data_IF_259997527037
#
_entry.id   IF_259997527037
#
_cell.length_a   1.000
_cell.length_b   1.000
_cell.length_c   1.000
_cell.angle_alpha   90.00
_cell.angle_beta   90.00
_cell.angle_gamma   90.00
#
_symmetry.space_group_name_H-M   'P 1'
#
loop_
_entity.id
_entity.type
_entity.pdbx_description
1 polymer ?
#
# COMPACT_ATOMS: atom_id res chain seq x y z
N UNK A 1 -35.59 -12.76 5.94
CA UNK A 1 -34.41 -12.63 6.43
C UNK A 1 -34.47 -11.98 7.68
N UNK A 2 -33.16 -12.40 8.28
CA UNK A 2 -33.00 -11.71 10.02
C UNK A 2 -32.71 -10.11 9.81
N UNK A 3 -33.48 -8.79 10.76
CA UNK A 3 -33.23 -7.42 10.14
C UNK A 3 -31.33 -7.53 11.46
N UNK A 4 -30.63 -7.16 10.89
CA UNK A 4 -29.53 -6.92 11.85
C UNK A 4 -28.95 -5.59 12.51
N UNK A 5 -29.28 -5.83 13.59
CA UNK A 5 -28.81 -3.87 14.73
C UNK A 5 -28.00 -3.12 13.80
N UNK A 6 -28.45 -2.36 13.50
CA UNK A 6 -27.80 -1.38 12.56
C UNK A 6 -28.21 -0.87 11.48
N UNK A 7 -29.31 -1.99 10.70
CA UNK A 7 -29.98 -1.67 9.23
C UNK A 7 -30.53 -0.46 9.14
N UNK A 8 -30.71 0.21 8.24
CA UNK A 8 -31.27 1.67 7.73
C UNK A 8 -32.74 0.92 7.02
N UNK A 9 -34.00 1.24 7.40
CA UNK A 9 -34.91 0.48 6.38
C UNK A 9 -35.30 2.10 5.95
N UNK A 10 -35.27 1.94 4.36
CA UNK A 10 -35.93 3.06 3.29
C UNK A 10 -36.94 2.96 3.16
N UNK A 11 -38.26 3.30 3.96
CA UNK A 11 -39.69 3.20 2.97
C UNK A 11 -39.68 4.05 1.79
N UNK A 12 -39.53 2.74 0.90
CA UNK A 12 -39.73 4.15 -0.97
C UNK A 12 -41.72 3.77 -0.93
N UNK A 13 -42.05 4.96 -0.91
CA UNK A 13 -43.50 5.17 -1.57
C UNK A 13 -43.59 5.37 -2.77
N UNK A 14 -43.71 4.33 -3.59
CA UNK A 14 -44.42 4.47 -5.06
C UNK A 14 -45.63 5.17 -5.39
N UNK A 15 -46.17 6.19 -6.03
CA UNK A 15 -47.80 7.09 -5.62
C UNK A 15 -48.49 6.19 -6.30
N UNK A 16 -48.26 4.58 -6.86
CA UNK A 16 -49.11 4.24 -8.06
C UNK A 16 -49.48 2.93 -7.34
N UNK A 17 -49.19 2.28 -6.66
CA UNK A 17 -49.48 0.93 -6.17
C UNK A 17 -49.66 0.79 -4.68
N UNK A 18 -50.02 0.38 -3.74
CA UNK A 18 -50.44 -0.46 -2.39
C UNK A 18 -49.23 -1.04 -2.07
N UNK A 19 -48.08 -1.60 -2.55
CA UNK A 19 -47.30 -2.51 -2.86
C UNK A 19 -46.06 -1.88 -1.66
N UNK A 20 -45.87 -1.63 -0.80
CA UNK A 20 -44.52 -1.21 -0.32
C UNK A 20 -43.62 -1.78 -0.28
N UNK A 21 -42.69 -1.51 -1.26
CA UNK A 21 -41.48 -2.48 -0.94
C UNK A 21 -40.34 -1.92 -0.04
N UNK A 22 -40.30 -2.94 0.73
CA UNK A 22 -39.20 -2.69 2.29
C UNK A 22 -37.89 -2.72 1.63
N UNK A 23 -36.96 -1.54 0.89
CA UNK A 23 -35.72 -1.88 0.35
C UNK A 23 -34.62 -1.79 2.16
N UNK A 24 -34.56 -3.33 3.10
CA UNK A 24 -33.10 -3.30 3.45
C UNK A 24 -32.05 -3.15 3.12
N UNK A 25 -31.56 -1.88 3.00
CA UNK A 25 -30.11 -1.38 3.15
C UNK A 25 -29.56 -2.65 3.84
N UNK A 26 -28.30 -3.26 3.66
CA UNK A 26 -27.34 -4.32 4.45
C UNK A 26 -26.73 -2.85 5.65
N UNK A 27 -26.71 -2.88 6.63
CA UNK A 27 -25.93 -1.89 7.23
C UNK A 27 -24.59 -1.68 6.04
N UNK A 28 -24.06 -0.29 6.48
CA UNK A 28 -22.89 0.29 5.44
C UNK A 28 -21.74 -0.59 6.43
N UNK A 29 -21.20 -1.19 5.86
CA UNK A 29 -20.36 -1.99 6.79
C UNK A 29 -19.28 -0.89 7.22
N UNK A 30 -19.92 -0.51 8.63
CA UNK A 30 -18.57 0.40 9.42
C UNK A 30 -17.28 -0.06 9.87
N UNK A 31 -16.85 -1.17 9.23
CA UNK A 31 -15.70 -1.54 9.51
C UNK A 31 -15.06 -1.58 8.00
N UNK A 32 -15.71 -0.92 6.68
CA UNK A 32 -14.75 -0.96 5.67
C UNK A 32 -15.14 0.63 5.11
N UNK A 33 -13.73 1.37 4.89
CA UNK A 33 -13.52 2.39 4.35
C UNK A 33 -12.56 2.61 2.74
N UNK A 34 -13.11 3.39 2.34
CA UNK A 34 -12.40 3.84 0.81
C UNK A 34 -11.75 5.50 0.87
N UNK A 35 -10.96 6.17 1.00
CA UNK A 35 -10.54 7.56 1.04
C UNK A 35 -9.41 7.71 0.24
N UNK A 36 -9.32 9.09 0.50
CA UNK A 36 -7.64 9.55 -0.27
C UNK A 36 -7.37 10.33 0.96
N UNK A 37 -5.60 10.05 0.73
CA UNK A 37 -5.05 11.12 1.74
C UNK A 37 -3.82 11.67 1.19
N UNK A 38 -4.03 12.00 -0.27
CA UNK A 38 -3.60 13.23 -0.90
C UNK A 38 -3.42 13.19 -2.29
N UNK A 39 -1.90 14.14 -2.91
CA UNK A 39 -2.39 14.60 -4.49
C UNK A 39 -1.13 13.66 -4.91
N UNK A 40 -0.51 12.90 -6.01
CA UNK A 40 0.27 13.10 -6.68
C UNK A 40 0.94 14.72 -6.86
N UNK A 41 2.02 14.55 -7.26
CA UNK A 41 2.86 15.36 -7.41
C UNK A 41 2.14 16.43 -8.99
N UNK A 42 2.08 15.72 -9.83
CA UNK A 42 1.58 16.40 -11.12
C UNK A 42 -0.03 16.35 -10.90
N UNK A 43 -0.55 16.36 -10.14
CA UNK A 43 -1.86 17.08 -9.80
C UNK A 43 -1.92 17.76 -8.82
N UNK A 44 -0.71 17.99 -7.70
CA UNK A 44 -0.68 19.29 -7.11
C UNK A 44 -0.04 20.36 -7.91
N UNK A 45 0.20 20.00 -9.12
CA UNK A 45 0.95 21.16 -9.92
C UNK A 45 0.05 21.55 -10.96
N UNK A 46 -1.54 20.63 -10.82
CA UNK A 46 -2.20 21.34 -12.16
C UNK A 46 -1.78 20.56 -13.40
N UNK A 47 -0.53 19.43 -13.65
CA UNK A 47 -0.65 19.06 -14.68
C UNK A 47 -0.91 17.24 -14.85
N UNK A 48 -2.30 17.07 -14.79
CA UNK A 48 -2.96 15.92 -14.79
C UNK A 48 -2.36 15.32 -12.84
N UNK A 49 -2.40 13.99 -13.14
CA UNK A 49 -2.07 13.20 -11.94
C UNK A 49 -2.73 12.54 -11.31
N UNK A 50 -2.81 11.87 -10.41
CA UNK A 50 -3.86 11.32 -9.34
C UNK A 50 -3.99 11.66 -8.74
N UNK A 51 -5.08 11.33 -7.08
CA UNK A 51 -5.44 11.62 -5.95
C UNK A 51 -4.48 10.37 -5.39
N UNK A 52 -4.05 9.96 -4.17
CA UNK A 52 -3.65 8.83 -3.97
C UNK A 52 -4.90 8.35 -2.12
N UNK A 53 -4.89 7.13 -2.77
CA UNK A 53 -6.35 6.55 -2.18
C UNK A 53 -5.64 5.38 -1.20
N UNK A 54 -6.51 5.17 -0.28
CA UNK A 54 -6.44 4.26 0.85
C UNK A 54 -7.83 3.01 0.72
N UNK A 55 -7.43 1.96 0.63
CA UNK A 55 -8.67 1.11 1.73
C UNK A 55 -8.68 0.70 3.14
N UNK A 56 -9.47 0.70 4.15
CA UNK A 56 -9.62 0.57 5.12
C UNK A 56 -10.67 -0.79 5.81
N UNK A 57 -9.74 -1.64 6.45
CA UNK A 57 -10.93 -2.44 7.17
C UNK A 57 -10.55 -2.74 8.64
N UNK A 58 -11.66 -2.90 9.37
CA UNK A 58 -11.38 -3.61 10.94
C UNK A 58 -11.52 -2.09 12.06
N UNK A 59 -11.26 -2.12 13.03
CA UNK A 59 -11.41 -0.80 14.17
C UNK A 59 -10.58 -1.82 15.34
N UNK A 60 -9.97 -2.43 15.28
CA UNK A 60 -8.54 -2.80 16.06
C UNK A 60 -7.77 -1.79 16.94
N UNK A 61 -7.28 -1.87 17.68
CA UNK A 61 -5.76 -1.07 18.01
C UNK A 61 -4.79 -1.54 17.82
N UNK A 62 -4.44 -2.36 16.97
CA UNK A 62 -2.99 -3.35 15.86
C UNK A 62 -3.15 -2.68 14.99
N UNK A 63 -2.48 -1.73 14.08
CA UNK A 63 -2.34 -1.43 13.07
C UNK A 63 -1.39 -1.52 11.63
N UNK A 64 -2.15 -2.14 10.72
CA UNK A 64 -1.37 -2.92 9.53
C UNK A 64 -1.35 -2.06 8.25
N UNK A 65 -0.13 -1.07 7.77
CA UNK A 65 0.08 -0.76 6.58
C UNK A 65 0.48 -1.25 5.93
N UNK A 66 0.25 -1.76 4.50
CA UNK A 66 0.33 -2.22 3.62
C UNK A 66 0.75 -0.90 2.21
N UNK A 67 1.53 -1.38 2.17
CA UNK A 67 1.94 -0.03 1.19
C UNK A 67 2.98 -0.93 -0.39
N UNK A 68 1.82 -0.31 -1.24
CA UNK A 68 2.73 -0.92 -3.09
C UNK A 68 3.05 0.09 -3.47
N UNK A 69 3.74 -0.10 -4.62
CA UNK A 69 3.99 1.07 -5.90
C UNK A 69 4.65 2.08 -5.42
N UNK A 70 5.50 1.93 -4.26
CA UNK A 70 6.21 3.17 -3.94
C UNK A 70 7.33 3.55 -5.04
N UNK A 71 7.85 2.91 -6.00
CA UNK A 71 8.00 2.94 -7.49
C UNK A 71 7.40 2.69 -8.59
N UNK A 72 6.83 2.92 -9.34
CA UNK A 72 6.04 2.99 -10.34
C UNK A 72 6.50 2.11 -11.67
N UNK A 73 7.76 1.77 -11.68
CA UNK A 73 8.42 0.78 -12.24
C UNK A 73 9.24 0.15 -11.54
N UNK A 74 9.49 -1.42 -11.29
CA UNK A 74 10.67 -2.06 -10.55
C UNK A 74 11.49 -2.50 -11.24
N UNK A 75 11.89 -3.49 -11.78
CA UNK A 75 13.34 -3.88 -12.43
C UNK A 75 13.28 -5.17 -13.23
N UNK A 76 11.93 -5.45 -14.01
CA UNK A 76 11.66 -6.75 -14.43
C UNK A 76 11.34 -6.48 -15.96
N UNK A 77 10.37 -5.62 -16.42
CA UNK A 77 9.54 -4.82 -17.60
C UNK A 77 9.22 -3.74 -17.02
N UNK A 78 8.72 -2.88 -18.43
CA UNK A 78 7.99 -1.70 -18.36
C UNK A 78 6.62 -1.54 -17.45
N UNK A 79 6.40 -0.28 -16.51
CA UNK A 79 5.25 -0.69 -15.67
C UNK A 79 4.93 -1.63 -15.24
N UNK A 80 5.98 -2.20 -14.91
CA UNK A 80 5.65 -3.84 -13.95
C UNK A 80 5.23 -3.50 -12.20
N UNK A 81 5.74 -2.17 -11.52
CA UNK A 81 4.75 -1.66 -10.54
C UNK A 81 3.00 -1.80 -10.89
N UNK A 82 2.32 -1.92 -11.75
CA UNK A 82 1.26 -1.81 -11.97
C UNK A 82 0.48 -3.72 -11.57
N UNK A 83 1.75 -4.52 -11.37
CA UNK A 83 1.64 -5.93 -10.55
C UNK A 83 1.31 -5.66 -9.26
N UNK A 84 2.33 -5.13 -8.56
CA UNK A 84 2.02 -4.85 -7.23
C UNK A 84 0.19 -4.16 -7.23
N UNK A 85 0.73 -3.18 -7.81
CA UNK A 85 -0.95 -2.89 -8.00
C UNK A 85 -2.46 -3.22 -7.48
N UNK A 86 -2.02 -4.12 -8.55
CA UNK A 86 -2.78 -5.50 -8.98
C UNK A 86 -3.19 -6.68 -7.44
N UNK A 87 -1.85 -6.65 -7.24
CA UNK A 87 -2.21 -7.46 -5.61
C UNK A 87 -2.62 -6.94 -4.60
N UNK A 88 -2.32 -5.25 -4.62
CA UNK A 88 -3.30 -4.29 -3.62
C UNK A 88 -4.38 -4.86 -3.64
N UNK A 89 -5.26 -4.73 -5.16
CA UNK A 89 -6.50 -4.31 -5.34
C UNK A 89 -7.04 -5.75 -4.71
N UNK A 90 -6.41 -6.45 -5.74
CA UNK A 90 -7.10 -8.47 -4.96
C UNK A 90 -6.87 -8.61 -3.74
N UNK A 91 -6.15 -8.00 -2.97
CA UNK A 91 -6.13 -8.46 -1.78
C UNK A 91 -7.41 -7.57 -0.98
N UNK A 92 -7.54 -6.65 -1.35
CA UNK A 92 -8.78 -6.12 -0.53
C UNK A 92 -9.44 -7.12 -0.98
N UNK A 93 -10.02 -7.11 -2.19
CA UNK A 93 -11.34 -8.12 -2.01
C UNK A 93 -11.53 -8.99 -1.71
N UNK A 94 -10.34 -9.54 -1.52
CA UNK A 94 -9.96 -10.99 -0.64
C UNK A 94 -10.65 -10.74 0.66
N UNK A 95 -9.98 -9.26 1.30
CA UNK A 95 -9.83 -9.06 2.37
C UNK A 95 -11.32 -8.76 3.08
N UNK A 96 -12.53 -8.52 2.59
CA UNK A 96 -13.66 -7.82 2.78
C UNK A 96 -14.09 -9.08 2.60
N UNK A 97 -13.80 -10.05 2.20
CA UNK A 97 -14.71 -11.52 2.13
C UNK A 97 -14.33 -12.76 3.64
N UNK A 98 -13.14 -12.27 3.61
CA UNK A 98 -12.12 -13.36 4.51
C UNK A 98 -12.25 -13.11 6.37
N UNK A 99 -11.90 -11.26 6.35
CA UNK A 99 -11.67 -10.98 7.99
C UNK A 99 -12.63 -11.20 8.36
N UNK A 100 -12.73 -11.88 9.61
CA UNK A 100 -13.56 -12.60 10.80
C UNK A 100 -13.67 -11.45 11.67
N UNK A 101 -15.09 -11.51 12.01
CA UNK A 101 -15.06 -10.25 13.50
C UNK A 101 -14.23 -10.01 14.38
N UNK A 102 -13.74 -10.96 14.85
CA UNK A 102 -12.66 -10.85 16.05
C UNK A 102 -11.15 -10.40 15.20
N UNK A 103 -10.63 -10.59 14.29
CA UNK A 103 -9.67 -10.01 13.46
C UNK A 103 -10.07 -8.67 13.27
N UNK A 104 -11.44 -8.06 12.71
CA UNK A 104 -11.94 -6.68 12.79
C UNK A 104 -11.99 -6.10 13.68
N UNK A 105 -12.22 -6.66 15.14
CA UNK A 105 -12.26 -6.13 16.46
C UNK A 105 -10.67 -5.84 16.87
N UNK A 106 -9.96 -6.77 16.37
CA UNK A 106 -8.52 -6.44 17.24
C UNK A 106 -7.61 -5.61 16.09
N UNK A 107 -7.30 -6.04 14.76
CA UNK A 107 -6.91 -5.20 13.92
C UNK A 107 -7.66 -3.87 13.35
N UNK A 108 -6.90 -3.25 12.76
CA UNK A 108 -7.48 -2.08 11.58
C UNK A 108 -5.99 -2.11 10.34
N UNK A 109 -6.38 -2.86 9.37
CA UNK A 109 -5.53 -2.76 7.99
C UNK A 109 -6.16 -1.75 7.23
N UNK A 110 -4.45 -1.12 6.93
CA UNK A 110 -4.79 -0.23 5.68
C UNK A 110 -4.08 -0.67 4.63
N UNK A 111 -4.53 -0.35 3.23
CA UNK A 111 -3.98 -1.17 2.02
C UNK A 111 -3.99 0.57 1.02
N UNK A 112 -2.43 0.46 0.63
CA UNK A 112 -2.40 1.72 0.10
C UNK A 112 -1.72 1.65 -1.65
N UNK A 113 -3.09 1.19 -2.16
CA UNK A 113 -2.39 0.25 -3.84
C UNK A 113 -1.62 0.19 -4.35
N UNK A 114 -1.28 2.51 -4.89
CA UNK A 114 -0.17 2.80 -5.52
C UNK A 114 0.32 4.26 -4.64
N UNK A 115 1.29 4.14 -4.41
CA UNK A 115 1.98 5.30 -3.63
C UNK A 115 2.75 6.14 -4.73
N UNK A 116 3.24 5.53 -5.96
CA UNK A 116 3.35 6.49 -6.80
C UNK A 116 2.63 6.61 -8.10
N UNK A 117 1.44 7.07 -8.10
CA UNK A 117 0.68 6.72 -9.30
C UNK A 117 1.10 7.77 -10.71
N UNK A 118 2.00 8.68 -10.26
CA UNK A 118 2.29 9.31 -11.57
C UNK A 118 3.97 9.20 -12.39
N UNK A 119 4.47 8.02 -11.17
CA UNK A 119 5.50 7.31 -11.94
C UNK A 119 4.83 6.04 -12.87
N UNK A 120 4.07 5.45 -12.06
CA UNK A 120 3.76 3.98 -12.90
C UNK A 120 2.65 4.47 -14.27
N UNK A 121 1.75 5.68 -14.13
CA UNK A 121 0.90 6.05 -15.39
C UNK A 121 1.60 6.97 -15.88
N UNK A 122 2.31 7.66 -15.82
CA UNK A 122 2.95 8.78 -16.78
C UNK A 122 4.31 8.55 -16.83
N UNK A 123 4.86 8.11 -15.78
CA UNK A 123 6.47 7.80 -16.02
C UNK A 123 6.70 6.85 -17.37
N UNK A 124 8.02 7.19 -17.52
CA UNK A 124 8.49 6.25 -19.26
C UNK A 124 10.18 5.42 -19.22
N UNK A 125 10.37 5.37 -17.77
CA UNK A 125 11.83 4.25 -17.55
C UNK A 125 12.17 3.84 -15.92
N UNK A 126 12.56 3.44 -15.83
CA UNK A 126 13.09 3.19 -14.32
C UNK A 126 14.51 3.04 -14.03
N UNK A 127 15.16 4.09 -14.74
CA UNK A 127 16.22 4.88 -14.80
C UNK A 127 15.77 6.44 -13.67
N UNK A 128 14.74 6.52 -14.04
CA UNK A 128 14.35 8.43 -13.57
C UNK A 128 12.55 7.93 -13.38
N UNK A 129 11.99 8.90 -13.90
CA UNK A 129 10.43 8.90 -14.05
C UNK A 129 9.71 7.42 -14.60
N UNK A 130 9.01 7.00 -13.81
CA UNK A 130 8.53 5.78 -13.63
C UNK A 130 8.79 5.06 -12.34
N UNK A 131 10.08 5.18 -12.01
CA UNK A 131 10.94 4.43 -10.97
C UNK A 131 10.52 5.20 -9.77
N UNK A 132 11.22 6.88 -10.46
CA UNK A 132 10.77 7.87 -9.37
C UNK A 132 9.55 8.38 -9.88
N UNK A 133 9.10 9.66 -8.57
CA UNK A 133 7.83 10.27 -9.10
C UNK A 133 8.09 10.85 -10.82
N UNK A 134 6.79 11.59 -10.89
CA UNK A 134 7.54 12.50 -12.07
C UNK A 134 7.57 14.10 -12.36
N UNK A 135 7.41 14.69 -10.98
CA UNK A 135 7.83 15.81 -10.89
C UNK A 135 8.26 16.09 -9.84
N UNK A 136 9.73 16.15 -9.56
CA UNK A 136 10.63 16.65 -8.41
C UNK A 136 10.76 18.22 -8.78
N UNK A 137 11.31 18.55 -7.74
CA UNK A 137 11.51 20.57 -7.48
C UNK A 137 13.49 19.96 -8.02
N UNK A 138 14.14 19.00 -9.03
CA UNK A 138 15.30 18.92 -9.49
C UNK A 138 14.97 19.23 -10.80
N UNK A 139 15.78 20.34 -11.07
CA UNK A 139 15.78 20.37 -12.68
C UNK A 139 16.45 19.31 -13.72
N UNK A 140 16.98 18.60 -13.40
CA UNK A 140 18.08 17.66 -14.16
C UNK A 140 17.23 16.36 -13.82
N UNK A 141 16.51 16.18 -13.22
CA UNK A 141 16.08 14.51 -12.24
C UNK A 141 14.55 14.49 -12.04
N UNK A 142 13.54 15.06 -13.03
CA UNK A 142 12.18 15.22 -13.34
C UNK A 142 11.42 14.26 -11.96
N UNK A 143 11.81 13.27 -11.36
CA UNK A 143 11.53 12.46 -10.25
C UNK A 143 12.26 12.65 -9.06
N UNK A 144 11.72 11.81 -7.93
CA UNK A 144 12.64 11.72 -6.73
C UNK A 144 12.20 10.42 -6.09
N UNK A 145 13.35 9.33 -6.17
CA UNK A 145 13.03 8.18 -5.48
C UNK A 145 12.26 7.83 -3.77
N UNK A 146 11.06 7.86 -4.27
CA UNK A 146 10.38 7.96 -2.96
C UNK A 146 11.03 7.17 -1.53
N UNK A 147 11.52 5.89 -2.01
CA UNK A 147 12.23 4.98 -1.01
C UNK A 147 13.67 5.17 -1.02
N UNK A 148 13.88 6.58 -0.83
CA UNK A 148 15.29 7.50 -0.19
C UNK A 148 15.26 8.37 0.12
N UNK A 149 13.81 9.31 0.09
CA UNK A 149 13.87 10.14 0.63
C UNK A 149 13.23 10.37 1.48
N UNK A 150 13.13 9.73 2.62
CA UNK A 150 12.86 10.06 4.20
C UNK A 150 14.02 9.91 5.10
N UNK A 151 13.30 10.91 5.93
CA UNK A 151 14.45 11.51 7.15
C UNK A 151 14.98 10.53 7.71
N UNK A 152 15.10 9.38 8.12
CA UNK A 152 15.81 8.62 8.93
C UNK A 152 17.42 7.90 8.03
N UNK A 153 18.66 8.49 8.43
CA UNK A 153 19.48 8.19 7.51
C UNK A 153 19.89 8.49 5.90
N UNK A 154 18.74 9.59 5.89
CA UNK A 154 18.58 10.58 4.29
C UNK A 154 20.00 11.28 4.51
N UNK A 155 20.76 10.71 3.23
CA UNK A 155 21.35 11.51 2.32
C UNK A 155 20.90 11.82 1.05
N UNK A 156 21.69 13.20 0.53
CA UNK A 156 21.64 13.41 -0.87
C UNK A 156 22.68 12.35 -1.88
N UNK A 157 21.62 12.31 -3.13
CA UNK A 157 22.26 11.74 -4.12
C UNK A 157 21.44 12.25 -5.52
N UNK A 158 22.31 12.39 -6.42
CA UNK A 158 22.46 13.18 -7.50
C UNK A 158 22.40 11.78 -8.61
N UNK A 159 21.50 10.73 -8.52
CA UNK A 159 21.47 10.08 -9.32
C UNK A 159 19.71 10.06 -10.40
N UNK A 160 18.70 10.48 -11.36
CA UNK A 160 18.18 9.99 -11.92
C UNK A 160 17.38 8.73 -11.55
N UNK A 161 18.04 7.85 -11.05
CA UNK A 161 17.36 6.36 -10.93
C UNK A 161 16.76 6.48 -9.50
N UNK A 162 17.79 7.08 -8.64
CA UNK A 162 17.87 7.45 -6.75
C UNK A 162 17.76 8.89 -6.72
N UNK A 163 17.49 9.80 -7.42
CA UNK A 163 17.37 10.69 -6.67
C UNK A 163 16.70 11.36 -5.02
N UNK A 164 17.33 11.78 -4.13
CA UNK A 164 16.65 11.53 -2.66
C UNK A 164 16.13 13.00 -2.84
N UNK A 165 16.01 14.17 -3.85
CA UNK A 165 15.51 15.80 -3.07
C UNK A 165 16.76 16.17 -2.94
N UNK A 166 16.38 17.46 -2.73
CA UNK A 166 17.47 18.72 -1.69
C UNK A 166 17.17 18.47 -0.24
N UNK A 167 16.42 18.01 0.36
CA UNK A 167 15.71 17.69 1.56
C UNK A 167 14.98 16.57 1.30
N UNK A 168 15.25 15.87 2.78
CA UNK A 168 14.32 14.68 3.53
C UNK A 168 12.42 15.04 2.52
N UNK A 169 11.48 14.04 2.07
CA UNK A 169 10.27 14.21 2.13
C UNK A 169 9.80 15.57 0.52
N UNK A 170 11.08 15.58 0.13
CA UNK A 170 10.46 16.86 -0.99
C UNK A 170 9.84 16.37 -2.49
N UNK A 171 9.24 15.25 -2.24
CA UNK A 171 8.52 14.75 -2.94
C UNK A 171 7.09 14.38 -2.38
N UNK A 172 5.90 15.17 -2.94
CA UNK A 172 4.36 15.30 -2.45
C UNK A 172 4.13 14.03 -2.33
N UNK A 173 4.05 13.03 -2.79
CA UNK A 173 3.53 11.28 -2.75
C UNK A 173 4.41 11.29 -1.16
N UNK A 174 5.44 11.21 -0.85
CA UNK A 174 6.06 10.75 0.50
C UNK A 174 6.06 11.81 1.51
N UNK A 175 5.82 12.96 1.43
CA UNK A 175 4.78 13.71 2.33
C UNK A 175 3.92 13.17 2.99
N UNK A 176 2.46 13.03 2.01
CA UNK A 176 1.56 12.66 1.84
C UNK A 176 1.24 11.27 3.21
N UNK A 177 2.16 10.28 2.09
CA UNK A 177 2.44 8.76 2.71
C UNK A 177 2.90 9.20 3.89
N UNK A 178 3.47 9.94 4.98
CA UNK A 178 3.95 10.11 6.34
C UNK A 178 3.23 10.52 7.00
N UNK A 179 2.37 11.44 6.41
CA UNK A 179 1.36 12.09 6.88
C UNK A 179 -0.25 10.88 7.54
N UNK A 180 -0.20 10.13 6.18
CA UNK A 180 -1.46 9.29 6.63
C UNK A 180 -0.63 8.06 7.84
N UNK A 181 0.26 7.93 7.59
CA UNK A 181 0.70 6.64 9.12
C UNK A 181 1.11 7.43 10.05
N UNK A 182 1.66 8.99 10.20
CA UNK A 182 1.52 9.14 11.61
C UNK A 182 0.18 9.86 12.38
N UNK A 183 -1.06 10.04 11.16
CA UNK A 183 -2.13 10.35 11.87
C UNK A 183 -2.89 9.28 11.84
N UNK A 184 -2.50 8.01 11.56
CA UNK A 184 -3.07 6.66 11.67
C UNK A 184 -2.68 5.37 12.55
N UNK A 185 -2.00 5.96 13.17
CA UNK A 185 -0.80 5.27 14.42
C UNK A 185 -1.67 4.47 15.05
N UNK A 186 -1.89 3.25 15.89
CA UNK A 186 -2.35 2.33 17.05
C UNK A 186 -1.24 2.35 17.95
N UNK A 187 -1.98 1.34 18.42
CA UNK A 187 -1.24 0.46 19.93
C UNK A 187 -0.06 0.12 19.36
N UNK A 188 0.10 -0.53 18.27
CA UNK A 188 1.03 -1.19 17.67
C UNK A 188 0.71 -1.44 16.24
N UNK A 189 1.70 -0.98 15.99
CA UNK A 189 1.96 -0.75 14.31
C UNK A 189 2.60 -1.69 13.60
N UNK A 190 2.53 -2.40 11.75
CA UNK A 190 3.25 -3.04 11.56
C UNK A 190 3.31 -2.68 10.19
N UNK A 191 4.03 -2.07 8.77
CA UNK A 191 4.50 -1.69 7.80
C UNK A 191 5.24 -2.43 7.27
N UNK A 192 4.61 -2.96 6.13
CA UNK A 192 4.61 -3.61 5.10
C UNK A 192 5.31 -2.85 3.64
N UNK A 193 6.16 -2.60 2.98
CA UNK A 193 6.62 -2.01 1.94
C UNK A 193 6.68 -3.02 0.62
N UNK A 194 5.55 -2.77 -0.22
CA UNK A 194 6.33 -4.23 -1.51
C UNK A 194 6.24 -3.79 -2.61
N UNK A 195 7.73 -4.73 -2.99
CA UNK A 195 8.30 -4.50 -4.07
C UNK A 195 8.53 -5.45 -4.96
N UNK A 196 8.80 -5.71 -5.98
CA UNK A 196 9.64 -6.67 -6.92
C UNK A 196 11.15 -5.88 -7.40
N UNK A 197 12.04 -7.24 -7.97
CA UNK A 197 11.43 -8.55 -8.06
C UNK A 197 13.16 -9.13 -7.43
N UNK A 198 13.44 -8.80 -5.96
CA UNK A 198 14.85 -9.12 -5.35
C UNK A 198 15.16 -10.45 -4.48
N UNK A 199 14.02 -10.90 -4.51
CA UNK A 199 13.50 -11.99 -4.12
C UNK A 199 14.02 -12.60 -2.48
N UNK A 200 14.30 -11.14 -1.80
CA UNK A 200 14.50 -11.32 -0.53
C UNK A 200 13.48 -10.34 0.36
N UNK A 201 13.52 -10.09 1.72
CA UNK A 201 12.62 -9.57 2.45
C UNK A 201 14.05 -8.32 3.33
N UNK A 202 13.63 -7.20 3.70
CA UNK A 202 14.69 -6.39 4.39
C UNK A 202 14.12 -5.93 5.40
N UNK A 203 14.47 -6.18 6.53
CA UNK A 203 14.02 -5.47 8.19
C UNK A 203 13.52 -6.32 9.19
N UNK A 204 12.56 -6.22 9.45
CA UNK A 204 12.26 -7.16 10.45
C UNK A 204 12.07 -8.68 10.05
N UNK A 205 12.68 -9.40 10.58
CA UNK A 205 12.31 -10.69 10.18
C UNK A 205 11.42 -11.70 10.31
N UNK A 206 10.63 -11.62 11.69
CA UNK A 206 9.63 -12.15 12.01
C UNK A 206 8.70 -11.74 10.77
N UNK A 207 7.93 -10.35 10.52
CA UNK A 207 7.49 -10.36 9.52
C UNK A 207 7.76 -10.78 8.04
N UNK A 208 8.70 -10.72 8.01
CA UNK A 208 9.52 -11.53 6.31
C UNK A 208 9.17 -12.83 6.50
N UNK A 209 9.38 -13.42 7.62
CA UNK A 209 8.99 -14.98 7.22
C UNK A 209 7.89 -15.63 6.85
N UNK A 210 7.20 -14.87 7.40
CA UNK A 210 5.26 -14.79 6.72
C UNK A 210 5.57 -15.01 5.10
N UNK A 211 6.04 -14.45 4.46
CA UNK A 211 5.87 -13.80 3.11
C UNK A 211 7.23 -14.91 2.41
N UNK A 212 8.27 -14.94 3.29
CA UNK A 212 9.10 -15.97 2.79
C UNK A 212 8.96 -17.42 2.56
N UNK A 213 7.66 -18.12 3.52
CA UNK A 213 7.89 -19.09 3.63
C UNK A 213 6.66 -19.17 2.29
N UNK A 214 5.77 -18.38 2.15
CA UNK A 214 4.32 -18.64 0.96
C UNK A 214 5.16 -18.48 -0.57
N UNK A 215 6.53 -17.55 -0.40
CA UNK A 215 6.90 -17.25 -1.82
C UNK A 215 8.01 -18.02 -1.99
N UNK A 216 8.62 -18.92 -1.13
CA UNK A 216 9.78 -19.56 -0.62
C UNK A 216 11.35 -18.37 -0.85
N UNK A 217 10.88 -17.70 -0.69
CA UNK A 217 12.29 -16.79 -0.09
C UNK A 217 12.86 -17.09 0.69
N UNK A 218 14.58 -17.08 0.04
CA UNK A 218 15.57 -18.07 1.05
C UNK A 218 16.44 -16.58 1.82
N UNK A 219 16.51 -15.48 0.92
CA UNK A 219 17.44 -14.47 1.62
C UNK A 219 16.43 -13.21 2.27
N UNK A 220 17.35 -12.71 3.74
CA UNK A 220 16.73 -11.89 4.21
C UNK A 220 17.75 -10.99 4.69
N UNK A 221 17.47 -9.73 4.25
CA UNK A 221 18.72 -8.22 4.78
C UNK A 221 18.20 -8.10 6.34
N UNK A 222 18.27 -8.24 7.27
CA UNK A 222 18.36 -7.49 8.71
C UNK A 222 18.43 -6.44 8.73
N UNK A 223 19.48 -5.73 8.19
CA UNK A 223 19.55 -4.04 8.21
C UNK A 223 18.66 -3.33 6.97
N UNK A 224 18.43 -1.65 7.61
CA UNK A 224 17.63 -0.94 7.13
C UNK A 224 18.32 -0.19 5.82
N UNK A 225 17.79 0.03 4.71
CA UNK A 225 18.27 1.20 4.07
C UNK A 225 18.23 2.54 3.99
N UNK A 226 19.53 3.33 4.36
CA UNK A 226 19.36 4.55 4.00
C UNK A 226 17.91 5.28 3.57
N UNK A 227 17.30 6.56 4.13
CA UNK A 227 16.46 7.10 3.69
C UNK A 227 15.13 6.10 3.03
N UNK A 228 15.43 4.97 3.37
CA UNK A 228 13.75 4.21 3.16
C UNK A 228 12.61 4.43 3.81
N UNK A 229 11.52 4.03 3.17
CA UNK A 229 9.90 4.47 3.90
C UNK A 229 9.88 3.27 5.43
N UNK A 230 10.69 1.82 5.28
CA UNK A 230 10.61 1.26 5.98
C UNK A 230 11.46 1.74 7.80
N UNK A 231 12.73 2.23 6.81
CA UNK A 231 13.68 2.82 7.87
C UNK A 231 13.46 3.91 8.95
N UNK A 232 12.22 4.69 8.21
CA UNK A 232 11.76 5.58 8.61
C UNK A 232 10.43 5.43 10.10
N UNK A 233 9.76 4.32 9.00
CA UNK A 233 8.47 3.81 9.80
C UNK A 233 9.02 2.96 11.10
N UNK A 234 9.99 2.10 11.11
CA UNK A 234 10.52 1.61 12.31
C UNK A 234 11.16 2.68 13.29
N UNK A 235 11.38 4.40 12.81
CA UNK A 235 11.15 4.83 14.19
C UNK A 235 10.19 5.43 14.96
N UNK A 236 8.87 5.16 14.58
CA UNK A 236 7.63 5.42 14.98
C UNK A 236 7.47 4.57 16.07
N UNK A 237 6.99 4.77 17.78
CA UNK A 237 6.95 3.91 19.11
C UNK A 237 6.19 2.78 18.50
N UNK A 238 6.51 1.48 18.81
CA UNK A 238 5.95 0.67 18.74
C UNK A 238 5.23 -0.37 17.07
N UNK A 239 6.23 0.11 16.11
CA UNK A 239 6.36 -0.22 14.87
C UNK A 239 7.52 -1.07 14.78
N UNK A 240 7.21 -2.02 14.27
CA UNK A 240 7.47 -3.20 13.24
C UNK A 240 7.77 -2.84 11.95
N UNK A 241 8.58 -2.90 11.05
CA UNK A 241 8.39 -2.47 9.53
C UNK A 241 9.24 -3.51 8.53
N UNK A 242 9.24 -3.86 7.63
CA UNK A 242 9.84 -4.54 6.87
C UNK A 242 9.46 -3.96 5.11
N UNK A 243 10.34 -4.57 4.42
CA UNK A 243 10.33 -4.72 3.07
C UNK A 243 10.50 -6.03 1.87
N UNK A 244 9.24 -6.16 1.37
CA UNK A 244 9.11 -7.21 0.53
C UNK A 244 9.26 -7.35 -0.28
N UNK A 245 10.80 -7.51 -1.09
CA UNK A 245 10.67 -7.74 -2.49
C UNK A 245 10.26 -9.28 -3.09
N UNK A 246 9.31 -9.25 -3.98
CA UNK A 246 8.95 -10.54 -4.69
C UNK A 246 9.70 -11.05 -5.28
N UNK A 247 9.95 -12.15 -5.37
CA UNK A 247 10.43 -13.02 -6.65
C UNK A 247 10.11 -12.45 -8.19
N UNK A 248 11.21 -12.70 -8.68
CA UNK A 248 10.76 -12.02 -10.31
C UNK A 248 9.38 -12.94 -11.22
N UNK A 249 9.00 -11.77 -12.24
CA UNK A 249 8.56 -12.05 -12.77
C UNK A 249 8.42 -11.45 -14.48
N UNK A 250 8.20 -12.16 -15.26
CA UNK A 250 8.38 -11.23 -16.40
C UNK A 250 7.51 -10.95 -17.20
N UNK A 251 5.65 -11.48 -16.48
CA UNK A 251 4.37 -10.90 -17.13
C UNK A 251 3.30 -11.27 -15.95
N UNK A 252 2.33 -10.96 -16.29
CA UNK A 252 1.15 -10.76 -15.44
C UNK A 252 0.71 -12.00 -15.27
N UNK A 253 0.73 -12.88 -16.90
CA UNK A 253 0.71 -14.27 -16.62
C UNK A 253 1.56 -15.09 -15.69
N UNK A 254 2.57 -14.86 -15.61
CA UNK A 254 3.65 -15.14 -14.73
C UNK A 254 3.22 -15.55 -13.62
N UNK A 255 2.37 -14.20 -13.08
CA UNK A 255 2.42 -13.58 -11.57
C UNK A 255 1.37 -14.38 -11.08
N UNK A 256 0.21 -14.78 -12.16
CA UNK A 256 -0.78 -15.36 -11.77
C UNK A 256 -0.42 -16.82 -11.73
N UNK A 257 0.57 -17.36 -12.73
CA UNK A 257 0.05 -18.88 -13.07
C UNK A 257 1.50 -19.43 -11.65
N UNK A 258 1.86 -18.65 -11.16
CA UNK A 258 2.86 -18.69 -9.70
C UNK A 258 2.21 -18.35 -8.83
N UNK A 259 0.68 -17.94 -9.01
CA UNK A 259 -0.34 -18.04 -7.70
C UNK A 259 0.10 -16.56 -6.29
N UNK A 260 0.81 -15.55 -6.84
CA UNK A 260 1.17 -14.56 -6.31
C UNK A 260 -0.01 -14.04 -5.47
N UNK A 261 -1.35 -13.56 -5.87
CA UNK A 261 -2.29 -13.08 -4.90
C UNK A 261 -2.61 -14.06 -3.82
N UNK A 262 -2.99 -15.42 -4.48
CA UNK A 262 -3.37 -16.27 -3.58
C UNK A 262 -1.89 -16.24 -2.00
N UNK A 263 -0.92 -16.65 -2.38
CA UNK A 263 0.49 -16.51 -2.00
C UNK A 263 0.10 -15.18 -0.53
N UNK A 264 0.10 -14.16 -1.44
CA UNK A 264 0.38 -12.46 -0.46
C UNK A 264 -0.75 -12.97 0.06
N UNK A 265 -2.29 -13.13 -0.03
CA UNK A 265 -3.14 -13.46 1.06
C UNK A 265 -2.93 -14.19 1.92
N UNK A 266 -2.73 -15.16 1.74
CA UNK A 266 -2.33 -16.48 2.90
C UNK A 266 -1.19 -16.08 3.61
N UNK A 267 -0.21 -15.40 3.64
CA UNK A 267 0.90 -14.85 4.13
C UNK A 267 0.56 -14.15 5.26
N UNK A 268 -0.59 -12.68 4.66
CA UNK A 268 -1.14 -11.92 5.09
C UNK A 268 -1.73 -12.17 6.63
N UNK A 269 -2.80 -13.18 5.94
CA UNK A 269 -3.62 -13.64 7.15
C UNK A 269 -3.14 -14.92 8.02
N UNK A 270 -1.53 -15.48 7.72
CA UNK A 270 -1.20 -16.26 8.86
C UNK A 270 -0.49 -15.01 9.64
N UNK A 271 -0.38 -13.70 8.72
CA UNK A 271 0.50 -12.33 10.03
C UNK A 271 -0.85 -12.11 10.94
N UNK A 272 -1.85 -12.04 10.38
CA UNK A 272 -2.96 -11.23 10.95
C UNK A 272 -3.79 -11.93 12.36
N UNK A 273 -3.06 -13.22 12.22
CA UNK A 273 -4.18 -14.37 13.11
C UNK A 273 -2.53 -14.89 14.14
N UNK A 274 -1.36 -14.64 14.46
CA UNK A 274 -0.39 -14.94 14.54
C UNK A 274 -0.17 -13.76 15.74
N UNK A 275 -0.52 -12.57 15.47
CA UNK A 275 0.06 -11.64 16.35
C UNK A 275 -1.56 -10.77 17.33
#
# INVERSE_FOLDING_TARGET
>A
GKIVNGSKIILSTTKDNDNQMLYIMPPLDQNIKEGLYGKSGLMYKGNGGSYLNYYQIGTGKKHLFLNFSIHGFEDSYDKDGAELTYMANEFWKYLKDNMSEELIQEWTVYILPVSNPDGQYNGWTNQGPGRTTVYSWAPENEGIDMNRCFPVGWTKLNSSRNYTGEQPLQAYEAEALREFILTNVGNENFVIDVHGWLNETIGNNELGSFYRDEFGISNHIGTYGKGYFIQWARSIPNTKSMLLELPEVKSHNELMQKGYVNKFNTATMNLLKSY
#
